data_IF_147820967146
#
_entry.id   IF_147820967146
#
_cell.length_a   1.000
_cell.length_b   1.000
_cell.length_c   1.000
_cell.angle_alpha   90.00
_cell.angle_beta   90.00
_cell.angle_gamma   90.00
#
_symmetry.space_group_name_H-M   'P 1'
#
loop_
_entity.id
_entity.type
_entity.pdbx_description
1 polymer ?
#
# COMPACT_ATOMS: atom_id res chain seq x y z
N UNK A 1 7.71 13.90 21.29
CA UNK A 1 6.95 13.57 20.65
C UNK A 1 6.71 12.94 19.60
N UNK A 2 8.09 12.37 18.77
CA UNK A 2 7.62 11.36 17.75
C UNK A 2 7.86 10.16 18.03
N UNK A 3 8.04 9.49 19.02
CA UNK A 3 7.87 8.15 19.31
C UNK A 3 6.32 8.18 20.08
N UNK A 4 5.30 9.39 20.59
CA UNK A 4 4.16 9.37 20.96
C UNK A 4 3.52 9.36 19.64
N UNK A 5 4.01 9.39 18.44
CA UNK A 5 2.96 9.54 17.25
C UNK A 5 3.42 8.43 15.80
N UNK A 6 4.36 7.62 16.56
CA UNK A 6 4.42 6.33 16.23
C UNK A 6 4.10 5.47 16.96
N UNK A 7 3.57 5.40 18.27
CA UNK A 7 3.13 4.57 18.91
C UNK A 7 1.24 4.68 18.31
N UNK A 8 0.46 6.07 18.77
CA UNK A 8 -0.69 6.69 18.41
C UNK A 8 -0.66 5.94 17.18
N UNK A 9 0.01 6.27 15.94
CA UNK A 9 0.30 5.30 14.60
C UNK A 9 -0.46 3.40 14.79
N UNK A 10 0.45 3.26 15.29
CA UNK A 10 0.07 1.85 15.32
C UNK A 10 -1.08 1.15 16.38
N UNK A 11 -1.64 1.96 16.76
CA UNK A 11 -2.89 1.78 18.06
C UNK A 11 -4.32 2.37 16.84
N UNK A 12 -3.82 3.00 15.73
CA UNK A 12 -4.72 3.38 14.44
C UNK A 12 -4.93 2.71 13.06
N UNK A 13 -3.66 1.85 12.91
CA UNK A 13 -3.17 0.89 11.73
C UNK A 13 -3.43 -0.25 12.90
N UNK A 14 -3.97 -0.58 13.54
CA UNK A 14 -5.06 -2.16 14.11
C UNK A 14 -5.75 -2.54 12.83
N UNK A 15 -5.65 -3.59 12.58
CA UNK A 15 -6.31 -4.30 11.41
C UNK A 15 -7.57 -3.93 11.80
N UNK A 16 -8.30 -3.97 12.93
CA UNK A 16 -9.47 -4.25 13.58
C UNK A 16 -10.46 -3.05 13.43
N UNK A 17 -9.18 -1.48 13.39
CA UNK A 17 -9.61 -0.12 13.33
C UNK A 17 -9.56 0.36 11.48
N UNK A 18 -8.40 -0.03 11.12
CA UNK A 18 -8.54 0.74 9.78
C UNK A 18 -9.14 0.31 8.71
N UNK A 19 -8.99 -1.73 8.72
CA UNK A 19 -9.67 -2.65 7.56
C UNK A 19 -11.03 -1.85 6.70
N UNK A 20 -11.93 -1.20 8.01
CA UNK A 20 -13.07 -0.46 7.25
C UNK A 20 -12.73 0.30 6.11
N UNK A 21 -11.42 1.59 6.55
CA UNK A 21 -11.51 2.71 5.83
C UNK A 21 -10.19 2.02 4.66
N UNK A 22 -9.79 0.99 4.88
CA UNK A 22 -9.24 0.44 3.70
C UNK A 22 -10.03 -0.18 2.32
N UNK A 23 -10.03 1.08 1.89
CA UNK A 23 -11.25 0.38 0.54
C UNK A 23 -10.20 1.07 -0.84
N UNK A 24 -10.36 0.68 -1.55
CA UNK A 24 -9.60 0.30 -3.30
C UNK A 24 -10.20 2.41 -3.09
N UNK A 25 -8.95 2.42 -4.03
CA UNK A 25 -8.76 4.25 -4.23
C UNK A 25 -8.55 4.75 -3.32
N UNK A 26 -8.05 4.35 -1.88
CA UNK A 26 -7.60 5.58 -0.87
C UNK A 26 -6.47 5.47 -0.71
N UNK A 27 -6.31 6.92 -0.88
CA UNK A 27 -4.88 7.45 -0.87
C UNK A 27 -4.09 7.13 0.61
N UNK A 28 -2.70 6.35 1.01
CA UNK A 28 -2.22 6.11 2.06
C UNK A 28 -0.66 6.60 1.76
N UNK A 29 0.03 6.67 3.12
CA UNK A 29 1.51 7.09 2.70
C UNK A 29 2.20 5.92 3.79
N UNK A 30 3.37 5.25 2.64
CA UNK A 30 3.68 4.59 2.87
C UNK A 30 5.60 4.46 3.19
N UNK A 31 6.05 3.70 4.67
CA UNK A 31 7.35 4.50 5.18
C UNK A 31 7.44 3.20 5.49
N UNK A 32 8.74 2.53 5.10
CA UNK A 32 9.89 1.40 5.56
C UNK A 32 11.03 1.97 6.06
N UNK A 33 10.77 2.15 7.36
CA UNK A 33 12.18 2.56 8.46
C UNK A 33 12.14 3.88 8.15
N UNK A 34 13.85 4.09 7.89
CA UNK A 34 13.93 5.33 7.62
C UNK A 34 13.52 6.27 6.10
N UNK A 35 13.38 4.67 4.84
CA UNK A 35 12.93 5.23 3.71
C UNK A 35 11.20 5.23 3.47
N UNK A 36 11.06 6.54 2.85
CA UNK A 36 9.98 7.49 2.66
C UNK A 36 9.61 7.09 0.79
N UNK A 37 8.25 6.36 1.12
CA UNK A 37 8.17 5.46 -0.28
C UNK A 37 7.34 6.38 -0.83
N UNK A 38 6.87 7.59 -0.22
CA UNK A 38 5.58 8.72 -0.46
C UNK A 38 4.59 8.07 -0.52
N UNK A 39 3.23 9.02 -1.01
CA UNK A 39 1.98 8.60 -1.35
C UNK A 39 1.82 7.69 -2.45
N UNK A 40 0.27 6.72 -1.94
CA UNK A 40 0.47 5.40 -2.40
C UNK A 40 -1.38 5.63 -2.92
N UNK A 41 -1.65 4.48 -3.80
CA UNK A 41 -3.39 4.01 -4.16
C UNK A 41 -3.30 2.94 -3.67
N UNK A 42 -4.05 2.52 -2.37
CA UNK A 42 -4.52 1.34 -2.16
C UNK A 42 -5.24 0.35 -3.48
N UNK A 43 -4.84 -0.43 -3.71
CA UNK A 43 -5.89 -1.57 -4.81
C UNK A 43 -6.25 -2.39 -4.10
N UNK A 44 -6.39 -2.61 -3.31
CA UNK A 44 -6.97 -4.05 -2.51
C UNK A 44 -6.23 -4.21 -0.94
N UNK A 45 -6.88 -5.37 -0.03
CA UNK A 45 -6.01 -5.69 1.01
C UNK A 45 -6.14 -7.18 1.25
N UNK A 46 -5.53 -7.77 1.56
CA UNK A 46 -5.90 -9.25 1.80
C UNK A 46 -4.87 -9.91 2.91
N UNK A 47 -5.25 -10.68 3.08
CA UNK A 47 -4.50 -11.44 4.40
C UNK A 47 -3.68 -12.70 4.26
N UNK A 48 -2.47 -12.43 4.57
CA UNK A 48 -1.50 -13.73 4.24
C UNK A 48 -1.45 -14.39 5.51
N UNK A 49 -1.55 -15.48 5.47
CA UNK A 49 -0.90 -16.50 6.28
C UNK A 49 0.21 -16.58 6.51
N UNK A 50 0.82 -17.06 7.36
CA UNK A 50 1.81 -17.52 7.90
C UNK A 50 2.47 -19.10 8.00
N UNK A 51 3.09 -19.30 6.83
CA UNK A 51 3.52 -21.05 7.30
C UNK A 51 4.10 -21.81 5.87
N UNK A 52 4.25 -22.63 5.85
CA UNK A 52 4.94 -23.73 4.59
C UNK A 52 3.44 -23.70 3.80
N UNK A 53 2.92 -22.80 2.62
CA UNK A 53 2.12 -23.05 2.01
C UNK A 53 1.13 -21.28 1.78
N UNK A 54 1.37 -20.38 2.47
CA UNK A 54 1.33 -18.71 2.74
C UNK A 54 1.07 -18.38 1.55
N UNK A 55 2.22 -18.29 0.29
CA UNK A 55 1.77 -17.88 -0.94
C UNK A 55 0.35 -18.11 -1.94
N UNK A 56 0.13 -19.55 -1.89
CA UNK A 56 -1.24 -19.88 -2.67
C UNK A 56 -2.24 -19.56 -1.77
N UNK A 57 -2.44 -19.19 -0.37
CA UNK A 57 -3.58 -19.17 0.48
C UNK A 57 -4.37 -18.12 0.66
N UNK A 58 -4.21 -16.54 0.39
CA UNK A 58 -3.89 -15.48 0.20
C UNK A 58 -5.72 -15.42 -0.19
N UNK A 59 -6.24 -14.73 0.75
CA UNK A 59 -7.77 -14.98 1.17
C UNK A 59 -8.65 -13.27 1.27
N UNK A 60 -9.30 -13.09 0.87
CA UNK A 60 -10.50 -11.93 0.67
C UNK A 60 -10.50 -11.79 2.06
N UNK A 61 -10.10 -10.52 2.96
CA UNK A 61 -10.86 -10.17 3.89
C UNK A 61 -12.39 -10.06 4.25
N UNK A 62 -12.87 -11.15 4.43
CA UNK A 62 -14.40 -10.94 4.86
C UNK A 62 -14.85 -10.13 6.54
N UNK A 63 -15.72 -9.76 6.35
CA UNK A 63 -16.10 -8.43 7.32
C UNK A 63 -15.30 -8.59 8.67
N UNK A 64 -15.12 -9.81 9.29
CA UNK A 64 -14.48 -10.22 10.40
C UNK A 64 -13.03 -9.99 10.48
N UNK A 65 -12.54 -8.51 10.62
CA UNK A 65 -10.93 -8.54 10.54
C UNK A 65 -10.50 -9.25 11.66
N UNK A 66 -9.64 -10.91 11.09
CA UNK A 66 -8.37 -11.14 11.63
C UNK A 66 -8.37 -12.05 12.48
N UNK A 67 -10.06 -11.79 13.56
CA UNK A 67 -10.54 -12.49 14.88
C UNK A 67 -10.33 -14.04 14.33
N UNK A 68 -9.83 -14.69 14.53
CA UNK A 68 -10.04 -16.35 14.79
C UNK A 68 -9.25 -16.69 13.43
N UNK A 69 -8.22 -16.29 12.73
CA UNK A 69 -7.15 -17.10 11.99
C UNK A 69 -6.18 -17.33 12.61
N UNK A 70 -5.08 -18.06 12.33
CA UNK A 70 -4.04 -18.22 12.93
C UNK A 70 -2.70 -17.47 12.71
N UNK A 71 -1.60 -17.51 12.96
CA UNK A 71 -0.60 -16.94 12.47
C UNK A 71 -0.66 -15.85 11.06
N UNK A 72 -0.42 -14.88 11.15
CA UNK A 72 -0.37 -13.95 9.56
C UNK A 72 -0.29 -12.67 9.10
N UNK A 73 -0.25 -11.84 8.13
CA UNK A 73 0.28 -10.74 8.20
C UNK A 73 -0.93 -10.05 7.20
N UNK A 74 -1.62 -8.45 7.14
CA UNK A 74 -2.30 -7.80 6.69
C UNK A 74 -1.18 -7.48 5.54
N UNK A 75 -1.38 -7.46 3.85
CA UNK A 75 -0.60 -7.36 3.31
C UNK A 75 -2.14 -6.11 2.27
N UNK A 76 -1.12 -4.82 2.22
CA UNK A 76 -1.98 -4.17 0.94
C UNK A 76 -1.11 -4.02 -0.53
N UNK A 77 -1.72 -4.32 -1.24
CA UNK A 77 -1.72 -3.94 -2.86
C UNK A 77 -1.91 -2.34 -2.49
N UNK A 78 -0.91 -2.04 -3.10
CA UNK A 78 -0.52 -0.28 -3.53
C UNK A 78 -0.01 0.25 -4.87
N UNK A 79 -0.19 0.95 -5.48
CA UNK A 79 -0.01 1.49 -6.28
C UNK A 79 1.37 2.33 -5.51
N UNK A 80 2.08 2.05 -6.39
CA UNK A 80 3.55 3.33 -5.74
C UNK A 80 4.16 3.74 -6.93
N UNK A 81 4.61 4.90 -6.91
CA UNK A 81 5.71 5.09 -7.89
C UNK A 81 7.03 5.08 -7.74
N UNK A 82 7.56 4.45 -8.58
CA UNK A 82 9.12 3.40 -8.27
C UNK A 82 9.81 4.06 -9.02
N UNK A 83 10.84 3.78 -9.59
CA UNK A 83 12.10 4.04 -10.32
C UNK A 83 11.83 2.65 -11.22
N UNK A 84 12.18 3.19 -12.39
CA UNK A 84 11.99 2.03 -13.32
C UNK A 84 13.18 1.09 -13.12
N UNK A 85 14.34 1.50 -12.56
CA UNK A 85 15.64 0.63 -13.07
C UNK A 85 15.49 -0.24 -11.85
N UNK A 86 14.57 0.32 -10.56
CA UNK A 86 14.52 -0.92 -9.27
C UNK A 86 13.73 -1.75 -9.94
N UNK A 87 12.75 -1.54 -10.66
CA UNK A 87 11.62 -2.34 -10.96
C UNK A 87 12.08 -3.51 -11.54
N UNK A 88 13.14 -2.78 -12.87
CA UNK A 88 14.04 -4.02 -13.72
C UNK A 88 14.65 -4.73 -13.20
N UNK A 89 15.64 -4.47 -11.84
CA UNK A 89 16.52 -5.19 -11.04
C UNK A 89 15.47 -6.20 -10.06
N UNK A 90 14.35 -6.11 -10.08
CA UNK A 90 13.51 -7.35 -9.16
C UNK A 90 13.58 -6.60 -8.11
N UNK A 91 13.82 -5.24 -7.37
CA UNK A 91 13.84 -4.83 -6.10
C UNK A 91 13.18 -3.27 -6.49
N UNK A 92 11.84 -3.31 -6.26
CA UNK A 92 11.29 -1.86 -6.39
C UNK A 92 12.09 -1.22 -5.23
N UNK A 93 12.28 0.16 -5.66
CA UNK A 93 12.22 1.26 -4.67
C UNK A 93 11.98 2.50 -4.99
N UNK A 94 11.56 3.20 -4.08
CA UNK A 94 11.12 4.65 -4.05
C UNK A 94 11.56 5.59 -5.22
N UNK A 95 10.80 6.36 -5.92
CA UNK A 95 11.30 7.52 -6.71
C UNK A 95 11.63 8.43 -6.54
N UNK A 96 12.62 9.04 -6.73
CA UNK A 96 12.76 10.18 -5.90
C UNK A 96 12.36 11.38 -6.57
N UNK A 97 12.10 12.21 -5.90
CA UNK A 97 11.54 13.87 -6.33
C UNK A 97 12.31 14.58 -7.77
N UNK A 98 11.60 14.70 -8.57
CA UNK A 98 12.17 14.77 -9.97
C UNK A 98 12.97 13.22 -11.00
N UNK A 99 12.69 12.25 -10.26
CA UNK A 99 13.09 11.11 -11.17
C UNK A 99 12.48 11.61 -12.27
N UNK A 100 12.99 11.18 -13.70
CA UNK A 100 12.40 11.39 -15.25
C UNK A 100 12.05 9.90 -15.36
N UNK A 101 12.67 9.03 -14.52
CA UNK A 101 12.35 7.68 -14.72
C UNK A 101 11.63 6.58 -13.79
N UNK A 102 10.55 7.06 -13.42
CA UNK A 102 9.61 7.16 -12.64
C UNK A 102 8.32 6.69 -13.03
N UNK A 103 8.03 5.28 -12.64
CA UNK A 103 6.76 4.80 -12.95
C UNK A 103 6.08 4.10 -11.69
N UNK A 104 4.45 3.86 -12.52
CA UNK A 104 3.75 3.41 -11.34
C UNK A 104 3.67 2.08 -11.24
N UNK A 105 3.51 1.21 -10.08
CA UNK A 105 3.82 -0.50 -10.36
C UNK A 105 3.15 -0.61 -9.06
N UNK A 106 2.16 -1.60 -8.71
CA UNK A 106 1.51 -2.29 -7.83
C UNK A 106 2.52 -3.08 -6.94
N UNK A 107 2.98 -2.41 -5.79
CA UNK A 107 3.49 -3.09 -4.68
C UNK A 107 2.92 -3.51 -3.86
N UNK A 108 2.96 -4.81 -3.06
CA UNK A 108 2.39 -5.34 -2.10
C UNK A 108 3.05 -5.11 -0.76
N UNK A 109 2.83 -4.29 0.07
CA UNK A 109 2.85 -3.34 1.28
C UNK A 109 2.12 -4.38 2.53
N UNK A 110 3.18 -4.90 3.47
CA UNK A 110 2.61 -5.04 5.10
C UNK A 110 1.59 -4.09 5.54
N UNK A 111 0.58 -4.18 6.02
CA UNK A 111 -0.36 -3.37 6.65
C UNK A 111 0.41 -2.37 7.66
N UNK A 112 1.53 -3.02 8.46
CA UNK A 112 2.63 -2.04 9.31
C UNK A 112 3.36 -1.34 9.14
N UNK A 113 3.29 -0.73 7.54
CA UNK A 113 4.47 -0.17 6.73
C UNK A 113 3.44 0.91 6.27
N UNK A 114 2.17 1.18 6.71
CA UNK A 114 1.19 2.18 6.26
C UNK A 114 1.77 3.88 7.39
N UNK A 115 2.07 4.57 7.13
CA UNK A 115 2.16 5.48 8.11
C UNK A 115 1.40 6.56 8.42
N UNK A 116 0.68 6.78 7.02
CA UNK A 116 -0.96 7.62 7.16
C UNK A 116 -1.76 7.02 6.46
N UNK A 117 -3.01 7.26 6.57
CA UNK A 117 -4.22 7.23 5.85
C UNK A 117 -4.27 8.33 5.41
N UNK A 118 -4.49 9.22 3.83
CA UNK A 118 -5.39 10.06 4.13
C UNK A 118 -7.21 10.19 3.97
N UNK A 119 -7.39 11.15 3.80
CA UNK A 119 -9.21 11.48 3.89
C UNK A 119 -9.32 11.17 1.97
N UNK A 120 -8.65 11.47 1.40
CA UNK A 120 -8.94 11.15 0.16
C UNK A 120 -8.69 9.91 -0.72
N UNK A 121 -10.09 10.13 -1.58
CA UNK A 121 -10.09 8.84 -2.33
C UNK A 121 -10.48 8.66 -4.02
N UNK A 122 -9.44 8.22 -4.47
CA UNK A 122 -9.11 8.47 -6.02
C UNK A 122 -9.72 7.01 -6.94
N UNK A 123 -10.39 7.31 -8.02
CA UNK A 123 -11.17 6.94 -8.91
C UNK A 123 -10.06 5.91 -9.57
N UNK A 124 -9.69 4.62 -8.96
CA UNK A 124 -8.76 4.06 -9.93
C UNK A 124 -9.55 2.91 -10.75
N UNK A 125 -9.34 2.65 -12.15
CA UNK A 125 -9.90 2.39 -13.20
C UNK A 125 -9.98 1.02 -12.77
N UNK A 126 -10.55 -0.12 -13.25
CA UNK A 126 -10.53 -1.93 -13.21
C UNK A 126 -9.64 -2.33 -13.53
N UNK A 127 -8.76 -1.97 -14.68
CA UNK A 127 -8.02 -2.55 -15.14
C UNK A 127 -6.66 -1.92 -14.88
N UNK A 128 -5.75 -2.50 -14.37
CA UNK A 128 -4.27 -2.03 -13.62
C UNK A 128 -3.17 -2.39 -14.82
N UNK A 129 -3.86 -3.83 -15.32
CA UNK A 129 -2.61 -3.91 -16.56
C UNK A 129 -2.06 -3.07 -17.59
N UNK A 130 -3.05 -1.89 -18.16
CA UNK A 130 -2.21 -0.78 -18.75
C UNK A 130 -1.42 0.00 -18.20
N UNK A 131 -0.08 0.22 -18.80
CA UNK A 131 0.52 1.50 -18.43
C UNK A 131 -0.15 2.73 -18.07
N UNK A 132 -0.85 3.09 -19.68
CA UNK A 132 -1.98 4.18 -19.41
C UNK A 132 -3.04 4.40 -18.21
N UNK A 133 -3.20 3.61 -18.21
CA UNK A 133 -4.39 3.58 -16.81
C UNK A 133 -3.72 3.46 -15.66
N UNK A 134 -2.40 3.17 -15.50
CA UNK A 134 -1.46 3.65 -14.00
C UNK A 134 -0.69 4.42 -14.39
N UNK A 135 -0.30 5.12 -15.46
CA UNK A 135 -0.27 7.01 -15.45
C UNK A 135 -1.48 7.33 -15.18
N UNK A 136 -2.57 7.46 -15.70
CA UNK A 136 -3.82 8.46 -15.41
C UNK A 136 -3.41 8.59 -13.59
N UNK A 137 -3.78 7.70 -13.04
CA UNK A 137 -3.72 7.59 -11.37
C UNK A 137 -2.67 8.31 -11.17
N UNK A 138 -1.22 8.08 -11.54
CA UNK A 138 -0.25 8.68 -11.14
C UNK A 138 -0.34 10.68 -11.41
N UNK A 139 -0.87 10.61 -11.81
CA UNK A 139 -1.01 11.96 -12.29
C UNK A 139 -2.48 12.56 -11.31
N UNK A 140 -3.42 11.91 -11.37
CA UNK A 140 -4.13 12.26 -10.14
C UNK A 140 -3.68 12.53 -8.82
N UNK A 141 -2.30 11.58 -8.56
CA UNK A 141 -1.64 11.61 -7.18
C UNK A 141 -0.69 12.89 -7.10
N UNK A 142 0.06 12.99 -8.19
CA UNK A 142 0.76 14.47 -8.06
C UNK A 142 -0.37 15.93 -8.07
N UNK A 143 -0.91 15.35 -8.46
CA UNK A 143 -1.90 16.74 -8.43
C UNK A 143 -2.61 17.20 -7.13
N UNK A 144 -3.25 16.19 -6.51
CA UNK A 144 -2.57 16.02 -4.94
C UNK A 144 -1.91 17.38 -4.37
N UNK A 145 -2.50 18.26 -3.42
CA UNK A 145 -1.67 19.20 -2.74
C UNK A 145 -0.77 18.64 -1.74
#
# INVERSE_FOLDING_TARGET
IAEQRVELQGHVLQPQRCLPFLQAGRVVHVVDGEVDWGWAVLVSVMWRPEGPGAAAAAADPGPGGGEGRGPGLWVADTLLVCDSTSIAAGAPAPAHKGCVTAEMVVVSVALELLAALSALRLTIPQNLAAADARRAVMLQLQATP
#
